data_IF_325655789804
#
_entry.id   IF_325655789804
#
_cell.length_a   1.000
_cell.length_b   1.000
_cell.length_c   1.000
_cell.angle_alpha   90.00
_cell.angle_beta   90.00
_cell.angle_gamma   90.00
#
_symmetry.space_group_name_H-M   'P 1'
#
loop_
_entity.id
_entity.type
_entity.pdbx_description
1 polymer ?
#
# COMPACT_ATOMS: atom_id res chain seq x y z
N UNK A 1 -12.14 18.14 84.57
CA UNK A 1 -12.87 16.40 85.23
C UNK A 1 -12.42 15.25 83.79
N UNK A 2 -11.51 14.16 84.43
CA UNK A 2 -11.99 12.87 85.22
C UNK A 2 -12.71 12.23 84.03
N UNK A 3 -12.83 11.59 83.29
CA UNK A 3 -12.93 9.90 83.83
C UNK A 3 -11.94 9.34 82.30
N UNK A 4 -10.72 8.59 82.48
CA UNK A 4 -10.53 7.01 82.97
C UNK A 4 -11.49 5.78 82.18
N UNK A 5 -10.95 4.72 81.76
CA UNK A 5 -11.85 3.64 81.74
C UNK A 5 -10.90 2.74 80.10
N UNK A 6 -9.99 2.28 80.39
CA UNK A 6 -9.63 0.46 80.84
C UNK A 6 -9.44 -0.45 79.56
N UNK A 7 -8.06 -0.89 79.22
CA UNK A 7 -8.38 -2.26 78.90
C UNK A 7 -9.26 -3.29 78.60
N UNK A 8 -9.42 -4.07 77.40
CA UNK A 8 -9.31 -5.16 77.48
C UNK A 8 -8.39 -5.80 75.76
N UNK A 9 -7.52 -6.22 76.15
CA UNK A 9 -6.54 -6.88 75.18
C UNK A 9 -7.38 -8.46 74.05
N UNK A 10 -6.87 -8.58 73.33
CA UNK A 10 -7.43 -9.96 72.33
C UNK A 10 -6.83 -10.60 71.58
N UNK A 11 -6.36 -11.35 72.19
CA UNK A 11 -4.67 -12.35 71.11
C UNK A 11 -4.79 -12.09 69.77
N UNK A 12 -3.53 -13.02 68.45
CA UNK A 12 -3.87 -13.01 67.62
C UNK A 12 -3.85 -14.22 67.37
N UNK A 13 -5.00 -14.42 66.57
CA UNK A 13 -6.01 -15.54 65.37
C UNK A 13 -5.01 -15.56 64.04
N UNK A 14 -4.35 -17.08 64.02
CA UNK A 14 -3.68 -17.82 63.51
C UNK A 14 -4.00 -17.47 61.53
N UNK A 15 -3.34 -16.60 61.07
CA UNK A 15 -3.62 -16.44 59.46
C UNK A 15 -3.21 -17.99 58.95
N UNK A 16 -3.75 -18.71 58.93
CA UNK A 16 -3.72 -19.93 58.16
C UNK A 16 -4.52 -20.06 56.97
N UNK A 17 -5.50 -19.57 56.64
CA UNK A 17 -6.36 -19.97 55.44
C UNK A 17 -5.82 -19.30 54.33
N UNK A 18 -4.73 -17.99 54.38
CA UNK A 18 -4.35 -17.07 53.07
C UNK A 18 -3.28 -17.94 51.85
N UNK A 19 -2.87 -18.77 52.49
CA UNK A 19 -1.73 -19.55 51.55
C UNK A 19 -2.26 -20.46 50.65
N UNK A 20 -3.39 -21.07 50.94
CA UNK A 20 -4.16 -21.66 49.82
C UNK A 20 -4.61 -21.08 48.74
N UNK A 21 -5.35 -20.13 48.66
CA UNK A 21 -5.75 -19.50 47.77
C UNK A 21 -4.59 -18.20 46.91
N UNK A 22 -3.46 -18.29 47.36
CA UNK A 22 -2.36 -17.37 46.67
C UNK A 22 -2.06 -18.42 45.30
N UNK A 23 -1.70 -19.73 45.92
CA UNK A 23 -1.26 -20.97 45.28
C UNK A 23 -1.97 -21.00 43.66
N UNK A 24 -3.15 -20.99 44.13
CA UNK A 24 -4.55 -21.06 42.89
C UNK A 24 -4.18 -19.96 41.42
N UNK A 25 -4.34 -18.46 42.57
CA UNK A 25 -3.77 -17.46 41.46
C UNK A 25 -3.10 -17.72 40.94
N UNK A 26 -1.84 -17.76 41.53
CA UNK A 26 -0.11 -18.13 41.13
C UNK A 26 -0.08 -18.92 39.75
N UNK A 27 -0.86 -20.64 40.08
CA UNK A 27 -1.34 -21.54 38.85
C UNK A 27 -2.18 -20.79 37.56
N UNK A 28 -3.13 -19.92 37.98
CA UNK A 28 -3.44 -19.41 36.77
C UNK A 28 -3.24 -18.63 36.14
N UNK A 29 -2.50 -17.57 36.83
CA UNK A 29 -1.34 -16.76 36.04
C UNK A 29 -0.54 -17.69 34.99
N UNK A 30 -0.24 -18.33 35.12
CA UNK A 30 1.34 -19.33 34.26
C UNK A 30 0.36 -20.07 33.26
N UNK A 31 -0.87 -20.53 33.76
CA UNK A 31 -1.64 -20.81 32.61
C UNK A 31 -2.42 -19.89 31.78
N UNK A 32 -2.02 -18.45 31.49
CA UNK A 32 -2.57 -17.40 31.01
C UNK A 32 -1.24 -17.25 29.95
N UNK A 33 -0.28 -17.09 30.59
CA UNK A 33 1.31 -16.81 29.58
C UNK A 33 1.58 -17.61 28.68
N UNK A 34 0.95 -19.45 28.82
CA UNK A 34 1.51 -20.13 27.47
C UNK A 34 0.23 -20.28 26.41
N UNK A 35 -0.46 -18.65 26.36
CA UNK A 35 -1.23 -18.87 25.42
C UNK A 35 -0.66 -17.69 24.18
N UNK A 36 -0.05 -16.66 24.82
CA UNK A 36 0.36 -15.94 23.87
C UNK A 36 1.50 -15.74 22.27
N UNK A 37 0.80 -17.23 22.05
CA UNK A 37 1.71 -17.95 20.65
C UNK A 37 1.26 -17.34 19.67
N UNK A 38 1.36 -16.01 19.25
CA UNK A 38 2.04 -15.96 17.86
C UNK A 38 0.94 -15.91 16.79
N UNK A 39 0.03 -14.10 17.01
CA UNK A 39 -0.57 -13.64 16.07
C UNK A 39 0.93 -13.07 15.34
N UNK A 40 1.13 -14.24 14.47
CA UNK A 40 2.53 -13.87 13.56
C UNK A 40 1.44 -12.51 12.23
N UNK A 41 2.33 -11.66 13.17
CA UNK A 41 1.52 -9.90 11.87
C UNK A 41 2.00 -10.55 10.41
N UNK A 42 1.38 -11.18 9.91
CA UNK A 42 1.45 -10.67 8.15
C UNK A 42 1.82 -9.31 8.31
N UNK A 43 2.99 -8.96 8.13
CA UNK A 43 3.39 -7.38 8.38
C UNK A 43 3.58 -7.65 6.59
N UNK A 44 2.74 -6.41 6.31
CA UNK A 44 3.10 -5.62 5.14
C UNK A 44 4.29 -5.89 4.89
N UNK A 45 4.96 -6.02 4.34
CA UNK A 45 6.42 -5.80 3.74
C UNK A 45 5.71 -4.12 3.42
N UNK A 46 6.96 -2.81 4.17
CA UNK A 46 6.09 -1.83 3.33
C UNK A 46 7.25 -2.18 2.26
N UNK A 47 6.97 -0.93 1.36
CA UNK A 47 7.55 -0.62 0.11
C UNK A 47 8.94 -0.56 0.33
N UNK A 48 9.39 -1.10 1.12
CA UNK A 48 11.36 -1.18 1.16
C UNK A 48 11.76 -0.45 -0.25
N UNK A 49 13.35 0.09 -0.41
CA UNK A 49 13.44 1.09 -1.39
C UNK A 49 14.18 0.41 -2.69
N UNK A 50 13.57 -1.30 -2.44
CA UNK A 50 14.15 -1.92 -3.45
C UNK A 50 12.27 -2.68 -4.18
N UNK A 51 11.55 -1.97 -3.83
CA UNK A 51 9.97 -2.52 -4.37
C UNK A 51 9.04 -0.99 -4.93
N UNK A 52 8.71 -1.31 -5.82
CA UNK A 52 7.75 -0.34 -6.23
C UNK A 52 6.52 -0.65 -7.07
N UNK A 53 5.52 -0.02 -7.28
CA UNK A 53 3.88 -0.71 -7.66
C UNK A 53 3.60 0.19 -8.61
N UNK A 54 2.94 0.07 -9.85
CA UNK A 54 2.51 0.88 -10.73
C UNK A 54 0.76 1.30 -10.63
N UNK A 55 -0.10 1.89 -10.64
CA UNK A 55 -1.63 2.09 -10.63
C UNK A 55 -1.87 2.80 -11.57
N UNK A 56 -2.85 2.29 -12.76
CA UNK A 56 -3.34 3.67 -13.94
C UNK A 56 -4.29 3.60 -13.09
N UNK A 57 -4.93 5.49 -13.70
CA UNK A 57 -5.99 5.64 -12.88
C UNK A 57 -7.09 6.46 -14.14
N UNK A 58 -8.31 6.51 -14.39
CA UNK A 58 -8.74 7.21 -15.28
C UNK A 58 -9.42 9.09 -14.69
N UNK A 59 -9.02 9.68 -15.54
CA UNK A 59 -9.62 10.62 -15.55
C UNK A 59 -10.73 11.10 -15.61
N UNK A 60 -11.77 11.83 -14.55
CA UNK A 60 -13.05 11.93 -14.42
C UNK A 60 -13.32 13.35 -13.92
N UNK A 61 -14.72 13.75 -14.15
CA UNK A 61 -14.74 14.55 -13.69
C UNK A 61 -15.27 15.18 -11.96
N UNK A 62 -14.70 16.16 -11.38
CA UNK A 62 -15.07 16.07 -9.74
C UNK A 62 -16.61 16.37 -9.47
N UNK A 63 -17.10 15.13 -8.79
CA UNK A 63 -18.61 14.85 -8.22
C UNK A 63 -18.47 14.78 -6.87
N UNK A 64 -17.35 15.85 -6.49
CA UNK A 64 -17.49 15.57 -4.74
C UNK A 64 -17.99 14.58 -3.75
N UNK A 65 -17.47 13.09 -4.42
CA UNK A 65 -17.97 11.96 -4.04
C UNK A 65 -16.54 11.20 -3.57
N UNK A 66 -16.51 10.45 -2.83
CA UNK A 66 -15.44 9.80 -2.30
C UNK A 66 -14.61 9.17 -3.51
N UNK A 67 -15.55 8.43 -4.71
CA UNK A 67 -15.28 7.97 -5.66
C UNK A 67 -14.00 9.29 -6.76
N UNK A 68 -13.94 10.38 -6.04
CA UNK A 68 -13.28 11.33 -6.82
C UNK A 68 -12.03 11.52 -6.03
N UNK A 69 -11.09 11.57 -6.92
CA UNK A 69 -9.57 11.91 -5.74
C UNK A 69 -8.84 12.68 -6.65
N UNK A 70 -8.58 13.53 -6.03
CA UNK A 70 -7.40 15.33 -6.36
C UNK A 70 -6.18 14.08 -6.61
N UNK A 71 -5.68 14.34 -7.90
CA UNK A 71 -4.36 14.02 -8.35
C UNK A 71 -3.24 14.99 -9.06
N UNK A 72 -1.86 15.52 -8.76
CA UNK A 72 -1.11 16.33 -9.85
C UNK A 72 -0.24 15.78 -10.13
N UNK A 73 0.23 16.06 -11.13
CA UNK A 73 1.24 15.71 -12.11
C UNK A 73 2.15 17.04 -12.53
N UNK A 74 3.17 16.26 -12.85
CA UNK A 74 4.98 17.20 -13.00
C UNK A 74 4.96 17.82 -11.90
N UNK A 75 6.33 17.98 -11.24
CA UNK A 75 6.71 19.04 -10.00
C UNK A 75 7.26 20.49 -10.33
N UNK A 76 7.23 20.56 -11.40
CA UNK A 76 7.78 21.87 -12.32
C UNK A 76 7.12 22.84 -12.15
N UNK A 77 5.75 22.06 -12.63
CA UNK A 77 4.72 22.91 -12.88
C UNK A 77 3.28 22.07 -13.00
N UNK A 78 2.75 22.02 -11.29
CA UNK A 78 1.81 21.06 -11.48
C UNK A 78 0.41 21.13 -12.13
N UNK A 79 0.25 20.30 -12.92
CA UNK A 79 -1.11 19.91 -13.48
C UNK A 79 -2.26 19.23 -12.33
N UNK A 80 -3.33 20.05 -12.58
CA UNK A 80 -4.43 19.04 -11.04
C UNK A 80 -5.31 18.81 -12.03
N UNK A 81 -5.64 17.57 -11.68
CA UNK A 81 -7.17 17.14 -12.27
C UNK A 81 -8.01 15.78 -11.44
N UNK A 82 -8.48 15.37 -11.69
CA UNK A 82 -9.20 14.37 -10.52
C UNK A 82 -9.25 13.09 -11.49
N UNK A 83 -9.39 12.17 -10.94
CA UNK A 83 -9.48 10.75 -11.11
C UNK A 83 -10.20 9.87 -10.04
N UNK A 84 -11.00 8.77 -11.08
CA UNK A 84 -11.51 7.73 -10.47
C UNK A 84 -10.16 7.13 -8.89
N UNK A 85 -11.64 6.73 -7.52
CA UNK A 85 -10.53 6.48 -6.56
C UNK A 85 -10.08 5.44 -6.97
N UNK A 86 -10.64 4.07 -7.74
CA UNK A 86 -9.96 3.02 -7.82
C UNK A 86 -9.45 3.26 -9.18
N UNK A 87 -8.23 2.44 -9.15
CA UNK A 87 -6.85 2.23 -10.64
C UNK A 87 -8.03 1.07 -10.92
N UNK A 88 -7.91 0.99 -12.68
CA UNK A 88 -8.83 0.30 -13.39
C UNK A 88 -7.54 -0.59 -14.14
N UNK A 89 -6.00 -0.55 -13.79
CA UNK A 89 -4.60 -1.78 -13.68
C UNK A 89 -3.58 -1.25 -12.68
N UNK A 90 -3.17 -2.68 -12.78
CA UNK A 90 -2.40 -2.18 -11.37
C UNK A 90 -1.11 -3.50 -11.91
N UNK A 91 0.01 -3.06 -11.19
CA UNK A 91 1.50 -3.70 -11.30
C UNK A 91 0.76 -5.29 -11.67
N UNK A 92 0.02 -6.02 -10.77
CA UNK A 92 -0.46 -7.49 -11.30
C UNK A 92 -0.86 -7.50 -12.71
N UNK A 93 -1.28 -7.02 -13.36
CA UNK A 93 -1.69 -6.63 -14.55
C UNK A 93 -0.56 -6.59 -15.55
N UNK A 94 1.19 -6.25 -14.84
CA UNK A 94 2.22 -6.02 -15.82
C UNK A 94 2.44 -7.42 -15.89
N UNK A 95 3.22 -7.58 -17.29
CA UNK A 95 4.17 -8.92 -17.79
C UNK A 95 5.43 -8.49 -17.54
N UNK A 96 6.22 -6.90 -18.29
CA UNK A 96 7.15 -6.61 -17.72
C UNK A 96 7.21 -4.95 -17.89
N UNK A 97 8.01 -4.30 -16.99
CA UNK A 97 8.65 -2.96 -17.36
C UNK A 97 9.86 -2.58 -17.68
N UNK A 98 10.44 -1.85 -19.50
CA UNK A 98 11.52 -1.25 -19.72
C UNK A 98 11.98 0.16 -19.53
N UNK A 99 12.99 0.23 -19.53
CA UNK A 99 13.40 1.85 -19.89
C UNK A 99 13.81 1.64 -21.53
N UNK A 100 13.48 2.84 -22.02
CA UNK A 100 14.03 3.03 -23.41
C UNK A 100 14.42 4.45 -23.79
N UNK A 101 15.59 4.00 -24.88
CA UNK A 101 16.49 6.00 -25.15
C UNK A 101 14.99 6.20 -26.16
N UNK A 102 14.91 7.59 -25.75
CA UNK A 102 14.04 8.55 -26.36
C UNK A 102 14.60 9.87 -26.81
N UNK A 103 14.74 10.56 -28.02
CA UNK A 103 15.03 11.71 -28.56
C UNK A 103 14.83 12.67 -27.43
N UNK A 104 16.06 13.12 -26.90
CA UNK A 104 15.87 14.29 -25.88
C UNK A 104 15.76 13.80 -24.41
N UNK A 105 16.20 12.04 -23.93
CA UNK A 105 15.86 11.38 -22.85
C UNK A 105 15.59 10.43 -23.04
N UNK A 106 14.35 9.57 -22.06
CA UNK A 106 14.33 8.30 -22.55
C UNK A 106 12.58 8.27 -21.74
N UNK A 107 12.54 7.51 -22.14
CA UNK A 107 11.02 6.56 -21.89
C UNK A 107 10.67 5.63 -21.07
N UNK A 108 9.55 5.46 -20.15
CA UNK A 108 9.42 4.11 -19.83
C UNK A 108 8.38 3.14 -20.89
N UNK A 109 8.74 2.17 -20.99
CA UNK A 109 7.61 1.31 -21.43
C UNK A 109 7.00 -0.01 -20.47
N UNK A 110 6.04 0.38 -20.11
CA UNK A 110 5.03 -0.98 -19.26
C UNK A 110 4.33 -2.03 -20.74
N UNK A 111 4.55 -3.17 -20.66
CA UNK A 111 3.83 -4.16 -21.19
C UNK A 111 2.85 -4.84 -20.18
N UNK A 112 1.83 -4.95 -20.87
CA UNK A 112 0.88 -6.03 -20.14
C UNK A 112 0.33 -6.99 -20.50
N UNK A 113 -0.43 -8.20 -19.82
CA UNK A 113 -0.48 -9.76 -19.94
C UNK A 113 -1.73 -9.50 -20.45
N UNK A 114 -1.80 -10.38 -21.30
CA UNK A 114 -3.50 -10.99 -21.77
C UNK A 114 -4.80 -10.13 -21.17
N UNK A 115 -4.92 -10.19 -19.45
CA UNK A 115 -5.62 -9.37 -18.99
C UNK A 115 -5.69 -7.85 -19.02
N UNK A 116 -4.72 -7.40 -18.62
CA UNK A 116 -4.54 -5.97 -18.98
C UNK A 116 -4.39 -5.24 -20.52
N UNK A 117 -3.95 -6.26 -21.25
CA UNK A 117 -4.46 -5.42 -22.62
C UNK A 117 -5.72 -5.10 -22.98
N UNK A 118 -6.55 -6.43 -22.44
CA UNK A 118 -8.21 -6.44 -23.18
C UNK A 118 -8.46 -5.28 -21.87
N UNK A 119 -8.33 -5.08 -20.73
CA UNK A 119 -8.70 -3.46 -19.94
C UNK A 119 -8.21 -2.86 -20.65
N UNK A 120 -7.06 -2.38 -21.13
CA UNK A 120 -6.36 -1.19 -21.26
C UNK A 120 -7.27 -0.95 -22.63
N UNK A 121 -6.94 -1.43 -23.80
CA UNK A 121 -8.51 -1.54 -24.97
C UNK A 121 -9.49 -1.41 -24.58
N UNK A 122 -10.20 -1.67 -23.92
CA UNK A 122 -11.55 -1.49 -23.81
C UNK A 122 -11.75 0.21 -22.54
N UNK A 123 -10.75 0.29 -21.65
CA UNK A 123 -10.83 1.58 -21.52
C UNK A 123 -10.31 2.83 -21.91
N UNK A 124 -9.23 2.80 -22.75
CA UNK A 124 -9.24 3.01 -23.82
C UNK A 124 -9.40 4.01 -24.68
N UNK A 125 -10.56 2.85 -25.34
CA UNK A 125 -11.27 3.06 -26.23
C UNK A 125 -12.76 3.91 -26.01
N UNK A 126 -12.71 3.60 -24.39
CA UNK A 126 -14.14 4.33 -24.55
C UNK A 126 -14.18 5.90 -23.40
N UNK A 127 -12.89 6.01 -23.54
CA UNK A 127 -12.22 7.43 -22.71
C UNK A 127 -11.45 7.97 -23.69
N UNK A 128 -11.40 8.28 -24.56
CA UNK A 128 -10.83 9.31 -25.77
C UNK A 128 -11.23 10.38 -25.17
N UNK A 129 -10.01 11.40 -25.44
CA UNK A 129 -9.58 12.88 -24.86
C UNK A 129 -9.80 13.12 -23.49
N UNK A 130 -9.55 12.25 -22.66
CA UNK A 130 -9.52 12.32 -21.33
C UNK A 130 -7.98 11.68 -21.01
N UNK A 131 -7.28 12.08 -19.75
CA UNK A 131 -6.46 11.71 -19.18
C UNK A 131 -6.15 10.13 -18.35
N UNK A 132 -5.26 9.46 -18.87
CA UNK A 132 -4.59 8.38 -17.84
C UNK A 132 -3.22 8.88 -16.88
N UNK A 133 -4.16 9.02 -15.70
CA UNK A 133 -2.96 9.00 -14.39
C UNK A 133 -1.99 7.86 -14.05
N UNK A 134 -0.74 7.79 -14.40
CA UNK A 134 0.20 6.58 -14.46
C UNK A 134 0.80 7.07 -12.54
N UNK A 135 0.78 6.50 -11.43
CA UNK A 135 0.97 6.83 -10.42
C UNK A 135 1.65 5.78 -9.89
N UNK A 136 2.57 5.93 -9.51
CA UNK A 136 3.78 4.84 -8.67
C UNK A 136 4.27 5.34 -7.42
N UNK A 137 4.03 3.98 -6.90
CA UNK A 137 4.23 4.23 -5.27
C UNK A 137 5.87 3.41 -5.00
N UNK A 138 6.14 4.15 -5.04
CA UNK A 138 7.68 3.87 -4.47
C UNK A 138 8.21 4.46 -3.48
N UNK A 139 9.24 4.76 -2.70
CA UNK A 139 9.75 5.76 -2.04
C UNK A 139 9.02 7.44 -1.75
N UNK A 140 8.65 7.60 -2.76
CA UNK A 140 7.92 9.16 -2.79
C UNK A 140 6.74 9.18 -3.54
N UNK A 141 5.55 8.47 -3.02
CA UNK A 141 4.24 8.13 -3.89
C UNK A 141 4.40 8.99 -4.63
N UNK A 142 4.14 9.20 -6.24
CA UNK A 142 2.98 10.17 -7.18
C UNK A 142 2.68 9.83 -8.51
N UNK A 143 1.80 10.84 -9.37
CA UNK A 143 2.13 10.29 -10.75
C UNK A 143 3.03 10.59 -11.24
N UNK A 144 3.85 9.77 -12.14
CA UNK A 144 5.02 10.15 -12.82
C UNK A 144 4.64 10.55 -14.61
N UNK A 145 3.34 10.08 -15.08
CA UNK A 145 2.70 10.97 -16.39
C UNK A 145 1.36 10.76 -16.22
N UNK A 146 0.91 11.68 -17.12
CA UNK A 146 -0.31 11.67 -16.93
C UNK A 146 -1.20 11.88 -18.59
N UNK A 147 -0.88 11.21 -19.51
CA UNK A 147 -1.04 10.76 -21.27
C UNK A 147 -2.30 10.89 -21.53
N UNK A 148 -2.92 12.35 -22.70
CA UNK A 148 -4.08 12.13 -22.97
C UNK A 148 -4.36 11.05 -24.03
N UNK A 149 -5.84 10.13 -23.77
CA UNK A 149 -5.83 9.12 -24.64
C UNK A 149 -6.25 9.46 -25.87
N UNK A 150 -5.74 9.69 -27.15
CA UNK A 150 -6.50 9.96 -28.93
C UNK A 150 -7.13 8.63 -28.98
N UNK A 151 -6.45 7.60 -28.91
CA UNK A 151 -7.01 5.88 -29.29
C UNK A 151 -6.85 4.80 -28.69
N UNK A 152 -7.89 3.95 -28.69
CA UNK A 152 -7.87 2.79 -28.41
C UNK A 152 -6.61 1.93 -27.95
N UNK A 153 -5.75 1.54 -27.80
CA UNK A 153 -4.78 0.72 -27.29
C UNK A 153 -5.07 -0.91 -27.46
N UNK A 154 -5.11 -1.32 -28.15
CA UNK A 154 -5.02 -3.15 -28.27
C UNK A 154 -3.58 -3.93 -28.07
N UNK A 155 -2.70 -2.97 -28.40
CA UNK A 155 -1.13 -3.40 -28.65
C UNK A 155 -0.71 -4.09 -26.99
N UNK A 156 -1.34 -3.98 -25.83
CA UNK A 156 -0.78 -3.98 -24.56
C UNK A 156 0.20 -2.97 -24.23
N UNK A 157 0.95 -2.09 -24.59
CA UNK A 157 1.89 -1.67 -24.68
C UNK A 157 2.06 0.01 -24.30
N UNK A 158 2.20 0.78 -23.07
CA UNK A 158 2.33 2.19 -23.02
C UNK A 158 3.60 2.38 -22.82
N UNK A 159 3.94 3.45 -23.56
CA UNK A 159 5.28 4.45 -23.31
C UNK A 159 4.92 5.44 -22.79
N UNK A 160 5.77 6.18 -22.41
CA UNK A 160 5.13 7.27 -21.72
C UNK A 160 7.16 7.95 -20.98
N UNK A 161 6.79 9.39 -21.12
CA UNK A 161 7.90 9.71 -20.62
C UNK A 161 8.15 10.43 -18.91
N UNK A 162 8.71 9.80 -17.93
CA UNK A 162 8.22 9.80 -16.70
C UNK A 162 8.74 11.23 -15.75
N UNK A 163 7.92 11.82 -14.98
CA UNK A 163 8.89 12.85 -14.14
C UNK A 163 9.26 12.44 -13.14
N UNK A 164 10.86 12.22 -13.47
CA UNK A 164 11.73 11.44 -12.93
C UNK A 164 13.22 11.49 -13.58
N UNK A 165 14.25 11.66 -12.93
CA UNK A 165 15.40 11.54 -13.29
C UNK A 165 15.90 10.37 -13.71
N UNK A 166 16.44 9.95 -15.13
CA UNK A 166 16.93 8.63 -15.19
C UNK A 166 17.38 7.94 -13.65
N UNK A 167 18.43 8.04 -12.85
CA UNK A 167 18.58 7.21 -11.90
C UNK A 167 17.40 7.06 -11.11
N UNK A 168 16.65 7.80 -10.77
CA UNK A 168 14.76 7.28 -10.25
C UNK A 168 14.62 6.44 -11.09
N UNK A 169 14.06 6.60 -12.05
CA UNK A 169 13.55 5.66 -13.62
C UNK A 169 14.26 4.44 -13.32
N UNK A 170 15.31 3.68 -13.06
CA UNK A 170 15.93 3.00 -12.90
C UNK A 170 15.83 1.73 -11.65
N UNK A 171 15.55 2.89 -10.78
CA UNK A 171 15.24 2.17 -9.24
C UNK A 171 13.98 1.52 -9.21
N UNK A 172 13.04 2.91 -9.75
CA UNK A 172 11.43 2.38 -10.41
C UNK A 172 11.54 1.08 -10.83
N UNK A 173 12.36 0.87 -11.88
CA UNK A 173 12.11 -0.17 -12.98
C UNK A 173 12.75 -1.54 -11.79
N UNK A 174 13.45 -1.26 -11.61
CA UNK A 174 14.01 -2.34 -10.86
C UNK A 174 12.74 -3.26 -9.65
N UNK A 175 12.79 -2.21 -8.78
CA UNK A 175 11.43 -2.35 -7.91
C UNK A 175 10.32 -3.46 -8.57
N UNK A 176 9.37 -2.40 -9.78
CA UNK A 176 8.81 -3.01 -10.84
C UNK A 176 8.69 -4.41 -11.05
N UNK A 177 9.99 -4.40 -11.86
CA UNK A 177 10.25 -6.05 -12.44
C UNK A 177 10.59 -6.99 -10.95
N UNK A 178 10.78 -6.38 -9.67
CA UNK A 178 10.97 -7.28 -8.31
C UNK A 178 9.49 -7.56 -8.26
N UNK A 179 8.53 -7.07 -8.01
CA UNK A 179 7.11 -6.82 -7.64
C UNK A 179 6.10 -8.02 -8.46
N UNK A 180 6.74 -7.54 -9.82
CA UNK A 180 5.73 -8.36 -10.98
C UNK A 180 6.71 -10.06 -11.07
N UNK A 181 7.69 -10.25 -10.68
CA UNK A 181 8.11 -11.84 -10.61
C UNK A 181 7.49 -12.08 -9.41
N UNK A 182 7.54 -11.44 -7.60
CA UNK A 182 6.58 -12.09 -6.63
C UNK A 182 5.32 -11.83 -6.96
N UNK A 183 4.53 -11.13 -7.80
CA UNK A 183 3.21 -11.67 -7.47
C UNK A 183 2.80 -12.80 -8.55
N UNK A 184 3.81 -13.01 -9.88
CA UNK A 184 3.88 -14.31 -10.68
C UNK A 184 4.15 -15.48 -10.11
N UNK A 185 5.06 -15.66 -9.47
CA UNK A 185 5.34 -16.28 -8.56
C UNK A 185 4.49 -16.90 -7.58
N UNK A 186 3.48 -16.21 -7.33
CA UNK A 186 2.46 -16.38 -5.91
C UNK A 186 1.15 -17.10 -6.69
N UNK A 187 1.16 -17.01 -7.95
CA UNK A 187 -0.07 -17.02 -8.80
C UNK A 187 0.07 -18.93 -9.50
N UNK A 188 1.18 -19.21 -8.98
CA UNK A 188 1.20 -20.94 -9.25
C UNK A 188 1.08 -21.46 -8.25
#
# INVERSE_FOLDING_TARGET
MMYNGCLSGERPGKVTVKMRIINHYLMAIALCAGLGLGCKSMGKKEPGENYSLIMLYMEQNNDGTKYSKKMAVYRADPIIFYVNSEPFLSTADLEKATLMEAVGGFALQLQFNRHGTAVLESFTTSNKGKRMAIFCQFTEPRVLAAPMITRGNATGIIRFTPDCSRKEAERILAGLNTAIKEIKGKSK
#
